data_IF_559132806479
#
_entry.id   IF_559132806479
#
_cell.length_a   1.000
_cell.length_b   1.000
_cell.length_c   1.000
_cell.angle_alpha   90.00
_cell.angle_beta   90.00
_cell.angle_gamma   90.00
#
_symmetry.space_group_name_H-M   'P 1'
#
loop_
_entity.id
_entity.type
_entity.pdbx_description
1 polymer ?
#
# COMPACT_ATOMS: atom_id res chain seq x y z
N UNK A 1 5.20 -27.86 1.27
CA UNK A 1 5.43 -27.64 2.99
C UNK A 1 5.85 -25.55 2.69
N UNK A 2 5.01 -25.16 4.04
CA UNK A 2 5.33 -23.71 3.95
C UNK A 2 5.76 -23.47 5.22
N UNK A 3 6.50 -22.20 5.11
CA UNK A 3 6.86 -21.06 6.66
C UNK A 3 5.66 -20.34 6.59
N UNK A 4 5.52 -19.63 7.61
CA UNK A 4 4.56 -18.48 7.98
C UNK A 4 5.50 -18.03 9.32
N UNK A 5 6.07 -16.43 9.31
CA UNK A 5 6.09 -15.96 9.97
C UNK A 5 5.26 -14.63 9.91
N UNK A 6 4.61 -14.02 11.22
CA UNK A 6 3.88 -13.37 11.50
C UNK A 6 4.16 -12.29 12.11
N UNK A 7 3.80 -11.18 11.59
CA UNK A 7 4.09 -9.65 12.71
C UNK A 7 3.47 -9.34 13.92
N UNK A 8 3.98 -9.08 15.01
CA UNK A 8 3.29 -9.15 16.65
C UNK A 8 2.63 -7.94 16.19
N UNK A 9 1.90 -7.01 15.38
CA UNK A 9 1.60 -5.89 15.12
C UNK A 9 0.20 -5.74 15.72
N UNK A 10 -0.13 -5.01 17.16
CA UNK A 10 -1.49 -4.82 17.40
C UNK A 10 -2.32 -3.81 16.83
N UNK A 11 -3.67 -4.72 16.01
CA UNK A 11 -4.59 -3.63 15.60
C UNK A 11 -5.63 -3.03 16.30
N UNK A 12 -5.95 -2.00 16.23
CA UNK A 12 -7.10 -1.79 16.74
C UNK A 12 -8.03 -1.13 15.36
N UNK A 13 -9.40 -1.43 15.64
CA UNK A 13 -10.09 -1.21 14.08
C UNK A 13 -11.79 -0.85 14.82
N UNK A 14 -11.82 -0.25 14.20
CA UNK A 14 -13.56 0.52 13.98
C UNK A 14 -13.39 1.97 14.09
N UNK A 15 -14.81 2.90 13.99
CA UNK A 15 -15.16 4.09 13.73
C UNK A 15 -14.66 4.84 15.23
N UNK A 16 -14.16 5.85 15.04
CA UNK A 16 -14.01 6.40 16.15
C UNK A 16 -12.59 5.92 17.61
N UNK A 17 -11.68 4.73 16.76
CA UNK A 17 -10.70 3.75 17.46
C UNK A 17 -9.74 5.02 17.61
N UNK A 18 -9.64 5.94 16.92
CA UNK A 18 -8.39 7.20 17.12
C UNK A 18 -8.18 7.95 18.73
N UNK A 19 -9.84 7.83 19.31
CA UNK A 19 -10.04 8.01 20.77
C UNK A 19 -9.10 7.12 21.88
N UNK A 20 -9.00 5.69 21.70
CA UNK A 20 -8.01 4.93 22.17
C UNK A 20 -6.24 5.49 22.03
N UNK A 21 -5.95 6.45 21.22
CA UNK A 21 -4.52 6.28 20.81
C UNK A 21 -3.97 6.53 21.97
N UNK A 22 -4.30 7.71 23.18
CA UNK A 22 -3.92 7.89 24.28
C UNK A 22 -3.55 6.07 25.07
N UNK A 23 -4.64 5.73 25.47
CA UNK A 23 -4.34 4.49 26.11
C UNK A 23 -3.79 3.23 25.48
N UNK A 24 -3.43 3.35 24.27
CA UNK A 24 -2.87 2.52 23.76
C UNK A 24 -1.91 2.65 23.40
N UNK A 25 -1.14 3.93 23.26
CA UNK A 25 0.28 4.37 24.04
C UNK A 25 0.81 4.31 25.79
N UNK A 26 -0.05 4.00 26.09
CA UNK A 26 0.20 3.75 28.15
C UNK A 26 0.14 2.56 27.75
N UNK A 27 -0.42 1.56 27.38
CA UNK A 27 -0.24 0.20 27.35
C UNK A 27 1.24 -0.63 26.43
N UNK A 28 1.36 0.36 25.44
CA UNK A 28 2.89 0.22 25.20
C UNK A 28 4.35 1.02 25.82
N UNK A 29 3.68 1.53 26.86
CA UNK A 29 4.68 2.61 28.02
C UNK A 29 5.28 3.54 27.16
N UNK A 30 4.46 4.16 26.19
CA UNK A 30 5.35 5.05 24.93
C UNK A 30 4.89 6.35 25.43
N UNK A 31 5.58 7.29 25.76
CA UNK A 31 4.98 8.88 26.56
C UNK A 31 5.14 10.01 25.66
N UNK A 32 6.60 10.13 24.79
CA UNK A 32 7.07 11.10 23.67
C UNK A 32 7.33 10.72 22.16
N UNK A 33 6.05 10.95 21.67
CA UNK A 33 5.69 10.94 19.99
C UNK A 33 6.72 11.76 19.27
N UNK A 34 6.96 11.39 18.18
CA UNK A 34 7.22 12.29 16.89
C UNK A 34 5.99 11.37 16.53
N UNK A 35 5.42 13.16 15.88
CA UNK A 35 4.14 12.92 15.04
C UNK A 35 5.38 13.18 13.41
N UNK A 36 4.94 11.89 12.55
CA UNK A 36 5.21 11.51 10.97
C UNK A 36 4.18 11.91 10.18
N UNK A 37 4.02 12.40 9.15
CA UNK A 37 2.99 13.59 8.37
C UNK A 37 3.68 13.89 6.98
N UNK A 38 2.48 13.97 6.41
CA UNK A 38 2.59 14.94 5.19
C UNK A 38 1.81 16.32 5.04
N UNK A 39 3.02 17.63 4.49
CA UNK A 39 3.52 18.80 5.31
C UNK A 39 1.51 19.38 5.47
N UNK A 40 0.08 18.45 4.69
CA UNK A 40 -1.71 19.00 4.90
C UNK A 40 -1.77 18.60 6.74
N UNK A 41 -1.81 19.63 6.80
CA UNK A 41 -2.97 20.07 8.46
C UNK A 41 -4.18 20.08 8.01
N UNK A 42 -4.96 18.94 7.75
CA UNK A 42 -6.17 19.31 7.94
C UNK A 42 -7.07 18.59 9.16
N UNK A 43 -8.26 18.01 9.16
CA UNK A 43 -8.92 17.64 10.58
C UNK A 43 -8.39 16.73 10.89
N UNK A 44 -8.10 15.66 9.83
CA UNK A 44 -7.52 14.26 10.44
C UNK A 44 -6.35 14.56 11.30
N UNK A 45 -5.41 15.12 10.62
CA UNK A 45 -3.91 15.62 11.91
C UNK A 45 -4.40 16.58 12.88
N UNK A 46 -5.41 17.16 12.63
CA UNK A 46 -5.92 17.83 14.07
C UNK A 46 -6.05 16.85 14.98
N UNK A 47 -7.28 16.09 15.05
CA UNK A 47 -7.55 14.66 15.61
C UNK A 47 -6.61 13.95 16.13
N UNK A 48 -4.90 13.57 15.10
CA UNK A 48 -4.54 12.77 15.56
C UNK A 48 -3.56 13.73 16.95
N UNK A 49 -3.50 15.20 16.44
CA UNK A 49 -2.40 15.92 17.59
C UNK A 49 -3.61 15.87 18.85
N UNK A 50 -4.45 16.48 18.78
CA UNK A 50 -5.25 16.56 20.22
C UNK A 50 -5.17 14.77 21.13
N UNK A 51 -5.27 13.78 20.31
CA UNK A 51 -5.44 12.19 20.60
C UNK A 51 -3.47 12.15 21.59
N UNK A 52 -2.90 12.69 20.87
CA UNK A 52 -1.88 12.72 21.56
C UNK A 52 -1.39 13.67 22.84
N UNK A 53 -2.11 14.80 23.21
CA UNK A 53 -1.92 15.55 23.67
C UNK A 53 -0.61 16.06 24.12
N UNK A 54 0.06 15.96 25.82
CA UNK A 54 1.13 16.08 26.65
C UNK A 54 2.46 14.89 25.76
N UNK A 55 1.60 14.32 25.12
CA UNK A 55 2.89 12.77 24.46
C UNK A 55 3.54 13.55 23.16
N UNK A 56 3.25 14.78 22.59
CA UNK A 56 3.60 15.06 21.38
C UNK A 56 5.18 15.64 21.36
N UNK A 57 6.16 14.67 20.93
CA UNK A 57 7.19 15.79 21.31
C UNK A 57 7.90 16.10 19.88
N UNK A 58 7.07 16.24 18.87
CA UNK A 58 7.69 17.54 18.00
C UNK A 58 6.90 16.38 16.39
N UNK A 59 6.88 17.37 15.41
CA UNK A 59 6.17 17.40 14.11
C UNK A 59 7.35 17.64 13.00
N UNK A 60 7.10 16.18 12.34
CA UNK A 60 8.22 15.67 11.15
C UNK A 60 6.84 15.83 10.14
N UNK A 61 6.52 17.07 9.22
CA UNK A 61 5.70 17.11 8.06
C UNK A 61 6.30 16.93 6.83
N UNK A 62 7.22 16.52 6.93
CA UNK A 62 7.79 16.63 5.07
C UNK A 62 7.57 15.02 4.24
N UNK A 63 6.88 14.22 5.05
CA UNK A 63 7.06 13.41 4.42
C UNK A 63 6.10 13.44 2.59
N UNK A 64 7.01 12.68 1.78
CA UNK A 64 6.92 12.68 0.29
C UNK A 64 6.64 11.40 -0.06
N UNK A 65 5.92 11.34 -1.11
CA UNK A 65 6.02 9.99 -2.08
C UNK A 65 7.17 9.91 -2.55
N UNK A 66 7.46 8.43 -2.69
CA UNK A 66 8.86 7.65 -2.93
C UNK A 66 9.74 7.58 -1.76
N UNK A 67 9.26 8.17 -0.76
CA UNK A 67 9.98 8.16 0.35
C UNK A 67 11.68 8.99 0.21
N UNK A 68 12.18 10.51 -0.31
CA UNK A 68 13.33 10.80 -0.63
C UNK A 68 14.11 10.67 0.09
N UNK A 69 15.46 10.04 -0.09
CA UNK A 69 16.45 10.12 0.59
C UNK A 69 16.96 11.75 1.42
N UNK A 70 16.75 12.71 1.13
CA UNK A 70 16.82 13.67 1.42
C UNK A 70 16.29 14.27 3.03
N UNK A 71 14.94 13.61 2.38
CA UNK A 71 13.50 13.75 3.65
C UNK A 71 14.17 12.96 4.87
N UNK A 72 14.73 11.81 4.50
CA UNK A 72 14.98 10.68 5.63
C UNK A 72 16.23 11.53 6.75
N UNK A 73 17.31 12.36 6.22
CA UNK A 73 18.30 12.76 6.29
C UNK A 73 17.91 14.09 7.17
N UNK A 74 16.60 14.66 6.69
CA UNK A 74 16.11 15.78 7.52
C UNK A 74 15.41 14.78 9.00
N UNK A 75 14.36 14.30 8.55
CA UNK A 75 13.97 13.49 9.77
C UNK A 75 14.27 12.94 10.63
N UNK A 76 15.93 12.28 10.61
CA UNK A 76 16.84 11.85 11.13
C UNK A 76 17.43 13.25 12.25
N UNK A 77 17.54 14.44 11.87
CA UNK A 77 17.99 15.12 12.57
C UNK A 77 16.72 15.61 13.36
N UNK A 78 15.38 15.47 13.35
CA UNK A 78 14.46 16.02 14.00
C UNK A 78 14.18 14.99 15.04
N UNK A 79 14.10 13.61 14.93
CA UNK A 79 14.98 12.59 16.17
C UNK A 79 15.90 12.78 16.98
N UNK A 80 16.84 13.37 16.12
CA UNK A 80 17.75 13.56 17.25
C UNK A 80 18.07 15.00 18.26
N UNK A 81 16.89 15.56 17.78
CA UNK A 81 16.77 17.35 18.27
C UNK A 81 15.80 16.76 19.65
N UNK A 82 14.75 15.99 19.10
CA UNK A 82 13.21 15.90 19.63
C UNK A 82 13.56 14.75 20.73
N UNK A 83 13.88 13.29 20.36
CA UNK A 83 14.70 12.34 21.08
C UNK A 83 13.28 11.51 21.51
N UNK A 84 12.18 11.19 21.01
CA UNK A 84 11.39 10.39 21.08
C UNK A 84 11.60 9.21 21.55
N UNK A 85 10.67 8.65 22.28
CA UNK A 85 10.42 7.24 22.44
C UNK A 85 9.78 6.28 21.17
N UNK A 86 8.48 7.02 20.52
CA UNK A 86 8.17 6.53 19.37
C UNK A 86 7.86 7.53 18.24
N UNK A 87 8.07 6.71 17.03
CA UNK A 87 7.11 7.40 15.89
C UNK A 87 5.66 7.18 15.70
N UNK A 88 4.87 8.14 15.74
CA UNK A 88 3.60 7.99 14.89
C UNK A 88 3.56 8.70 14.00
N UNK A 89 2.89 7.62 12.85
CA UNK A 89 2.93 7.89 11.45
C UNK A 89 1.55 8.25 11.25
N UNK A 90 1.18 9.01 11.13
CA UNK A 90 -0.75 9.65 10.62
C UNK A 90 -0.38 10.21 9.43
N UNK A 91 -1.39 9.68 7.98
CA UNK A 91 -1.20 9.57 6.62
C UNK A 91 -1.29 8.42 5.82
N UNK A 92 -0.68 8.25 4.64
CA UNK A 92 -1.07 7.16 3.76
C UNK A 92 0.54 6.94 3.84
N UNK A 93 1.05 5.81 2.82
CA UNK A 93 2.30 5.52 2.51
C UNK A 93 3.26 6.08 2.45
N UNK A 94 3.14 7.59 2.32
CA UNK A 94 4.42 8.62 2.31
C UNK A 94 4.63 8.59 3.88
N UNK A 95 3.73 8.50 4.86
CA UNK A 95 3.71 8.87 5.83
C UNK A 95 4.67 7.44 6.92
N UNK A 96 3.94 6.65 5.97
CA UNK A 96 4.40 5.50 6.93
C UNK A 96 5.36 4.73 6.66
N UNK A 97 5.89 5.37 5.54
CA UNK A 97 6.76 4.51 4.68
C UNK A 97 8.34 5.97 5.29
N UNK A 98 8.62 7.00 5.65
CA UNK A 98 9.09 8.21 6.40
C UNK A 98 9.36 7.58 7.66
N UNK A 99 8.25 7.24 8.12
CA UNK A 99 8.73 6.54 9.40
C UNK A 99 9.29 5.25 9.86
N UNK A 100 9.03 4.60 8.64
CA UNK A 100 10.01 2.95 8.46
C UNK A 100 11.34 3.57 7.88
N UNK A 101 11.34 4.23 7.13
CA UNK A 101 12.63 4.21 7.08
C UNK A 101 14.04 5.46 8.14
N UNK A 102 13.15 6.16 9.00
CA UNK A 102 13.37 6.60 10.35
C UNK A 102 13.90 5.43 11.05
N UNK A 103 12.75 4.74 11.47
CA UNK A 103 12.87 3.10 12.38
C UNK A 103 14.09 2.61 11.90
N UNK A 104 14.25 2.65 10.22
CA UNK A 104 15.46 1.33 10.35
C UNK A 104 16.84 2.30 10.95
N UNK A 105 16.97 3.10 11.18
CA UNK A 105 18.48 4.06 11.21
C UNK A 105 18.40 4.19 12.78
N UNK A 106 17.18 4.55 13.46
CA UNK A 106 16.93 4.82 14.56
C UNK A 106 15.80 3.66 15.19
N UNK A 107 16.39 2.94 15.85
CA UNK A 107 15.18 1.70 16.39
C UNK A 107 14.12 1.97 17.76
N UNK A 108 13.19 2.69 16.54
CA UNK A 108 11.98 3.48 17.48
C UNK A 108 10.75 2.72 17.16
N UNK A 109 9.99 2.50 17.53
CA UNK A 109 8.76 1.51 17.73
C UNK A 109 7.90 2.82 16.81
N UNK A 110 6.88 1.76 16.09
CA UNK A 110 6.08 2.88 14.99
C UNK A 110 4.41 2.87 15.84
N UNK A 111 4.20 3.77 15.83
CA UNK A 111 2.31 3.65 15.89
C UNK A 111 1.93 4.52 14.36
N UNK A 112 1.04 3.28 13.70
CA UNK A 112 0.70 3.83 12.11
C UNK A 112 -1.20 4.46 13.09
N UNK A 113 -1.44 5.09 12.37
CA UNK A 113 -2.99 6.12 11.64
C UNK A 113 -3.09 6.02 10.20
N UNK A 114 -3.56 4.87 9.51
CA UNK A 114 -3.49 5.10 8.00
C UNK A 114 -4.49 5.82 8.13
N UNK A 115 -4.85 6.56 6.72
CA UNK A 115 -5.61 7.44 6.27
C UNK A 115 -5.75 7.11 5.06
N UNK A 116 -5.18 5.85 4.63
CA UNK A 116 -5.33 5.75 2.88
C UNK A 116 -5.53 4.19 2.94
N UNK A 117 -5.85 3.58 1.86
CA UNK A 117 -5.49 2.17 1.51
C UNK A 117 -4.11 1.55 0.93
N UNK A 118 -3.27 2.28 1.28
CA UNK A 118 -1.64 1.65 0.75
C UNK A 118 -1.08 0.17 1.68
N UNK A 119 -1.63 -0.25 2.70
CA UNK A 119 -1.26 -1.40 3.49
C UNK A 119 0.07 -1.25 3.70
N UNK A 120 1.06 -0.52 3.82
CA UNK A 120 2.29 -0.37 4.23
C UNK A 120 2.11 -0.43 5.95
N UNK A 121 1.15 0.05 6.53
CA UNK A 121 1.25 -0.09 8.07
C UNK A 121 1.04 -1.44 8.30
N UNK A 122 1.05 -2.45 7.57
CA UNK A 122 1.00 -3.94 8.25
C UNK A 122 1.94 -4.86 7.70
N UNK A 123 3.25 -4.23 6.94
CA UNK A 123 4.11 -4.92 6.73
C UNK A 123 5.63 -4.22 7.13
N UNK A 124 6.68 -5.52 7.28
CA UNK A 124 7.81 -5.03 7.08
C UNK A 124 9.06 -4.53 5.90
N UNK A 125 8.13 -4.16 5.09
CA UNK A 125 8.67 -3.66 3.74
C UNK A 125 9.19 -1.99 3.82
N UNK A 126 10.08 -1.36 3.46
CA UNK A 126 10.81 -0.06 3.47
C UNK A 126 10.80 0.17 2.15
N UNK A 127 11.08 1.16 1.79
CA UNK A 127 12.01 1.41 0.45
C UNK A 127 12.13 3.01 0.86
N UNK A 128 13.33 3.25 0.05
CA UNK A 128 14.23 4.77 -0.19
C UNK A 128 14.29 5.04 -1.67
N UNK A 129 14.07 6.27 -1.97
CA UNK A 129 14.54 6.75 -3.02
C UNK A 129 15.73 7.98 -3.00
N UNK A 130 16.49 7.87 -3.92
CA UNK A 130 18.44 8.22 -3.77
C UNK A 130 18.32 8.48 -5.35
N UNK A 131 18.36 9.75 -6.00
CA UNK A 131 17.84 10.08 -7.40
C UNK A 131 17.13 9.55 -7.74
N UNK A 132 17.42 8.45 -9.05
CA UNK A 132 16.31 7.66 -9.77
C UNK A 132 16.34 6.50 -9.30
N UNK A 133 17.17 6.12 -8.35
CA UNK A 133 16.99 4.98 -7.67
C UNK A 133 16.11 4.56 -6.42
N UNK A 134 15.26 3.77 -6.87
CA UNK A 134 14.41 2.84 -5.31
C UNK A 134 15.45 2.19 -4.91
N UNK A 135 15.55 1.66 -3.72
CA UNK A 135 16.17 0.53 -2.78
C UNK A 135 14.62 0.57 -2.10
N UNK A 136 14.87 -0.95 -1.97
CA UNK A 136 13.38 -1.78 -1.24
C UNK A 136 14.19 -2.45 -0.24
N UNK A 137 13.43 -3.15 1.00
CA UNK A 137 13.58 -4.68 1.55
C UNK A 137 12.86 -5.17 2.82
N UNK A 138 12.92 -5.53 3.60
CA UNK A 138 12.21 -6.30 4.64
C UNK A 138 13.35 -6.24 5.65
N UNK A 139 12.59 -5.18 6.65
CA UNK A 139 13.31 -5.49 8.39
C UNK A 139 11.84 -5.44 9.30
N UNK A 140 12.14 -6.86 10.04
CA UNK A 140 10.81 -6.91 11.24
C UNK A 140 10.81 -5.56 11.90
N UNK A 141 12.35 -5.24 11.99
CA UNK A 141 12.40 -3.79 12.99
C UNK A 141 11.65 -3.02 12.59
N UNK A 142 11.10 -2.02 11.46
CA UNK A 142 10.18 -1.99 10.89
C UNK A 142 8.36 -1.86 10.62
N UNK A 143 8.43 -2.99 11.41
CA UNK A 143 7.09 -3.08 10.73
C UNK A 143 6.00 -2.22 12.46
N UNK A 144 5.16 -1.55 12.08
CA UNK A 144 4.58 -1.04 13.02
C UNK A 144 4.13 -1.77 14.05
N UNK A 145 4.30 -1.59 15.26
CA UNK A 145 4.16 -2.61 16.87
C UNK A 145 2.31 -2.04 17.09
N UNK A 146 1.73 -0.89 16.77
CA UNK A 146 0.13 -0.64 16.39
C UNK A 146 -0.08 -0.01 15.27
N UNK A 147 -1.39 -0.51 15.08
CA UNK A 147 -1.64 -0.05 13.67
C UNK A 147 -3.35 0.21 14.37
N UNK A 148 -3.79 1.59 14.55
CA UNK A 148 -5.36 2.07 14.39
C UNK A 148 -6.08 2.46 13.05
N UNK A 149 -6.67 1.51 12.53
CA UNK A 149 -7.50 1.75 11.64
C UNK A 149 -8.69 2.38 12.26
N UNK A 150 -9.24 3.69 12.02
CA UNK A 150 -10.16 4.53 12.23
C UNK A 150 -10.86 4.83 10.70
N UNK A 151 -12.39 4.02 10.37
CA UNK A 151 -12.85 4.60 8.77
C UNK A 151 -13.11 5.60 9.27
N UNK A 152 -13.44 6.76 10.41
CA UNK A 152 -13.69 8.11 10.08
C UNK A 152 -13.08 9.18 9.48
N UNK A 153 -11.41 8.23 9.81
CA UNK A 153 -10.44 9.40 8.99
C UNK A 153 -10.71 9.35 7.26
N UNK A 154 -11.02 8.20 7.08
CA UNK A 154 -10.65 8.16 5.73
C UNK A 154 -11.80 9.27 5.11
N UNK A 155 -13.26 9.26 5.82
CA UNK A 155 -14.04 10.28 5.33
C UNK A 155 -13.69 11.66 4.52
N UNK A 156 -12.20 12.00 4.46
CA UNK A 156 -12.33 13.09 3.53
C UNK A 156 -11.52 12.67 2.48
N UNK A 157 -11.22 11.96 2.55
CA UNK A 157 -10.26 10.97 1.10
C UNK A 157 -11.03 11.33 0.34
N UNK A 158 -10.61 11.82 -1.01
CA UNK A 158 -11.35 12.25 -2.27
C UNK A 158 -12.01 10.92 -3.06
N UNK A 159 -12.57 10.67 -4.12
CA UNK A 159 -13.41 9.57 -4.17
C UNK A 159 -12.37 8.86 -5.19
N UNK A 160 -11.80 9.45 -5.95
CA UNK A 160 -10.01 9.20 -6.97
C UNK A 160 -9.46 8.80 -6.45
N UNK A 161 -8.94 9.28 -5.53
CA UNK A 161 -8.01 8.73 -4.57
C UNK A 161 -8.27 7.50 -3.80
N UNK A 162 -9.01 7.62 -2.75
CA UNK A 162 -9.63 6.60 -2.34
C UNK A 162 -10.45 5.26 -3.41
N UNK A 163 -10.83 5.54 -4.45
CA UNK A 163 -10.49 4.46 -5.61
C UNK A 163 -8.79 3.80 -6.25
N UNK A 164 -8.20 4.78 -6.17
CA UNK A 164 -6.83 4.37 -6.96
C UNK A 164 -5.96 3.64 -5.72
N UNK A 165 -6.28 3.95 -4.61
CA UNK A 165 -5.71 3.40 -3.38
C UNK A 165 -6.10 1.79 -3.09
N UNK A 166 -7.36 2.20 -3.16
CA UNK A 166 -8.43 0.81 -3.00
C UNK A 166 -7.79 -0.37 -4.29
N UNK A 167 -7.41 0.29 -5.84
CA UNK A 167 -6.83 -0.53 -6.59
C UNK A 167 -5.74 -0.83 -6.28
N UNK A 168 -5.05 -0.08 -5.56
CA UNK A 168 -3.66 -0.18 -5.13
C UNK A 168 -3.82 -1.62 -4.32
N UNK A 169 -4.23 -1.98 -3.45
CA UNK A 169 -4.65 -2.69 -2.08
C UNK A 169 -5.32 -3.91 -2.77
N UNK A 170 -6.18 -3.84 -3.97
CA UNK A 170 -6.57 -5.25 -4.88
C UNK A 170 -5.48 -5.30 -5.07
N UNK A 171 -4.60 -5.08 -5.70
CA UNK A 171 -2.92 -5.31 -6.40
C UNK A 171 -2.86 -6.18 -5.53
N UNK A 172 -2.23 -5.58 -4.39
CA UNK A 172 -1.34 -6.63 -3.07
C UNK A 172 -2.06 -7.91 -3.11
N UNK A 173 -3.50 -7.77 -2.94
CA UNK A 173 -4.17 -9.31 -2.86
C UNK A 173 -4.20 -10.17 -4.00
N UNK A 174 -4.56 -9.62 -4.92
CA UNK A 174 -4.12 -10.20 -6.23
C UNK A 174 -2.88 -11.28 -6.89
N UNK A 175 -1.58 -10.49 -6.50
CA UNK A 175 -0.43 -11.07 -6.28
C UNK A 175 -0.35 -11.85 -5.71
N UNK A 176 -0.84 -11.85 -4.29
CA UNK A 176 -0.77 -12.68 -3.24
C UNK A 176 -1.31 -14.57 -3.60
N UNK A 177 -2.45 -13.98 -4.01
CA UNK A 177 -3.22 -15.24 -5.10
C UNK A 177 -2.16 -16.14 -5.84
N UNK A 178 -1.53 -16.14 -6.36
CA UNK A 178 -0.95 -16.54 -7.61
C UNK A 178 0.71 -16.53 -7.21
N UNK A 179 1.34 -15.87 -5.95
CA UNK A 179 2.53 -15.30 -5.65
C UNK A 179 3.23 -17.23 -5.90
N UNK A 180 4.15 -17.37 -6.00
CA UNK A 180 4.69 -18.46 -6.09
C UNK A 180 5.37 -19.11 -4.43
N UNK A 181 4.71 -20.42 -3.95
CA UNK A 181 5.08 -20.65 -2.63
C UNK A 181 3.93 -19.62 -1.67
N UNK A 182 3.27 -18.92 -1.83
CA UNK A 182 2.09 -18.53 -1.05
C UNK A 182 1.45 -19.82 -0.47
N UNK A 183 1.38 -19.16 0.62
CA UNK A 183 0.48 -19.99 2.11
C UNK A 183 -0.67 -20.19 2.16
N UNK A 184 -1.69 -21.11 2.32
CA UNK A 184 -2.99 -21.33 2.70
C UNK A 184 -3.74 -20.16 2.78
N UNK A 185 -2.94 -19.43 3.76
CA UNK A 185 -3.40 -18.62 4.99
C UNK A 185 -3.19 -17.62 3.80
N UNK A 186 -2.13 -16.95 3.82
CA UNK A 186 -1.68 -15.84 2.37
C UNK A 186 -3.14 -15.74 1.48
N UNK A 187 -3.24 -17.12 0.99
CA UNK A 187 -4.49 -17.02 -0.21
C UNK A 187 -5.94 -16.96 0.56
N UNK A 188 -6.32 -17.70 1.45
CA UNK A 188 -7.43 -17.41 1.97
C UNK A 188 -7.99 -15.78 2.40
N UNK A 189 -6.71 -15.18 3.21
CA UNK A 189 -6.73 -13.47 3.45
C UNK A 189 -7.00 -12.47 2.17
N UNK A 190 -6.13 -13.08 1.12
CA UNK A 190 -6.15 -11.92 0.15
C UNK A 190 -7.43 -12.46 -0.88
N UNK A 191 -8.36 -13.44 -1.43
CA UNK A 191 -9.62 -13.89 -1.44
C UNK A 191 -10.49 -12.97 -0.47
N UNK A 192 -10.50 -12.79 0.60
CA UNK A 192 -11.52 -12.27 1.75
C UNK A 192 -11.14 -10.53 1.28
N UNK A 193 -10.08 -10.46 1.42
CA UNK A 193 -9.34 -8.68 0.59
C UNK A 193 -9.91 -8.17 -0.84
N UNK A 194 -10.21 -9.32 -1.36
CA UNK A 194 -10.62 -9.35 -3.49
C UNK A 194 -12.13 -8.75 -3.07
N UNK A 195 -12.56 -10.32 -2.50
CA UNK A 195 -14.51 -9.77 -2.10
C UNK A 195 -14.56 -8.58 -1.35
N UNK A 196 -13.85 -8.10 -0.59
CA UNK A 196 -14.45 -7.09 0.18
C UNK A 196 -14.23 -5.62 -0.71
N UNK A 197 -12.91 -5.44 -0.97
CA UNK A 197 -12.32 -4.34 -1.56
C UNK A 197 -13.64 -3.98 -3.34
N UNK A 198 -13.56 -5.24 -3.58
CA UNK A 198 -15.02 -5.17 -4.92
C UNK A 198 -16.06 -4.73 -4.51
N UNK A 199 -16.42 -5.14 -3.01
CA UNK A 199 -17.90 -4.66 -3.07
C UNK A 199 -17.85 -3.49 -2.62
N UNK A 200 -17.04 -3.05 -2.18
CA UNK A 200 -16.78 -1.52 -0.91
C UNK A 200 -16.55 -0.37 -1.91
N UNK A 201 -15.75 -0.80 -2.96
CA UNK A 201 -15.07 0.33 -3.46
C UNK A 201 -16.01 1.31 -4.54
N UNK A 202 -17.06 0.40 -5.21
CA UNK A 202 -18.29 1.05 -6.24
C UNK A 202 -19.07 2.23 -5.00
N UNK A 203 -19.19 1.48 -4.00
CA UNK A 203 -20.27 2.47 -3.24
C UNK A 203 -19.13 3.83 -2.60
N UNK A 204 -17.48 3.54 -1.91
CA UNK A 204 -17.29 4.80 -1.48
C UNK A 204 -17.18 5.88 -3.33
N UNK A 205 -16.71 5.53 -4.06
CA UNK A 205 -17.05 6.02 -5.14
C UNK A 205 -18.31 6.91 -5.19
N UNK A 206 -19.18 6.47 -5.14
CA UNK A 206 -21.12 6.62 -5.37
C UNK A 206 -21.09 7.46 -4.16
N UNK A 207 -20.72 6.84 -2.82
CA UNK A 207 -20.79 7.81 -2.32
C UNK A 207 -19.92 7.80 -1.03
N UNK A 208 -19.20 8.59 -1.07
CA UNK A 208 -17.94 8.93 -0.38
C UNK A 208 -17.61 9.31 0.65
N UNK A 209 -18.80 9.43 1.32
CA UNK A 209 -19.14 9.93 3.15
C UNK A 209 -19.53 9.14 3.78
N UNK A 210 -20.31 7.67 2.81
CA UNK A 210 -20.70 6.39 3.93
C UNK A 210 -19.71 5.67 4.69
N UNK A 211 -19.97 6.07 6.09
CA UNK A 211 -18.95 5.22 6.88
C UNK A 211 -19.02 3.83 6.43
N UNK A 212 -20.20 3.15 6.75
CA UNK A 212 -20.05 1.60 6.53
C UNK A 212 -19.16 1.17 5.10
N UNK A 213 -19.35 1.84 3.70
CA UNK A 213 -18.67 2.08 2.96
C UNK A 213 -16.76 1.81 2.66
N UNK A 214 -16.65 3.11 3.80
CA UNK A 214 -15.13 3.21 4.09
C UNK A 214 -14.83 2.13 5.20
N UNK A 215 -15.86 1.95 5.87
CA UNK A 215 -15.19 0.83 6.94
C UNK A 215 -15.12 -0.62 6.14
N UNK A 216 -15.20 -0.99 5.56
CA UNK A 216 -15.60 -2.24 4.78
C UNK A 216 -14.73 -1.85 3.32
N UNK A 217 -14.56 -1.16 2.95
CA UNK A 217 -12.93 -0.40 2.03
C UNK A 217 -11.79 -0.86 2.98
N UNK A 218 -11.66 0.20 4.15
CA UNK A 218 -9.94 -0.05 5.19
C UNK A 218 -10.36 -1.61 5.63
N UNK A 219 -11.31 -2.66 5.97
CA UNK A 219 -11.29 -3.90 6.19
C UNK A 219 -10.58 -4.32 5.20
N UNK A 220 -11.11 -4.20 4.33
CA UNK A 220 -10.29 -5.06 2.94
C UNK A 220 -9.26 -4.65 2.39
N UNK A 221 -8.69 -3.08 2.86
CA UNK A 221 -7.07 -2.83 2.78
C UNK A 221 -6.43 -3.15 3.60
N UNK A 222 -6.99 -3.73 4.87
CA UNK A 222 -6.07 -4.52 6.12
C UNK A 222 -5.81 -5.99 5.42
N UNK A 223 -6.86 -6.28 5.05
CA UNK A 223 -6.41 -7.75 4.60
C UNK A 223 -5.39 -8.04 3.96
N UNK A 224 -5.79 -7.22 2.45
CA UNK A 224 -4.73 -7.04 1.61
C UNK A 224 -3.39 -6.30 1.82
N UNK A 225 -3.37 -5.66 2.89
CA UNK A 225 -1.87 -5.44 3.49
C UNK A 225 -1.05 -6.58 4.30
N UNK A 226 -2.22 -7.67 5.16
CA UNK A 226 -1.63 -8.86 5.56
C UNK A 226 -1.28 -9.85 4.56
N UNK A 227 -2.24 -10.08 3.32
CA UNK A 227 -1.57 -10.53 1.96
C UNK A 227 -0.12 -10.08 1.44
N UNK A 228 -0.03 -8.66 1.28
CA UNK A 228 1.42 -8.29 0.67
C UNK A 228 2.32 -8.23 2.48
N UNK A 229 2.00 -8.88 3.50
CA UNK A 229 3.14 -8.88 4.14
C UNK A 229 3.54 -10.78 3.99
N UNK A 230 2.53 -11.16 4.08
CA UNK A 230 2.52 -13.18 4.14
C UNK A 230 2.72 -13.53 3.01
N UNK A 231 3.02 -12.81 1.30
CA UNK A 231 3.32 -13.51 0.09
C UNK A 231 4.38 -12.42 -0.56
N UNK A 232 5.16 -13.24 -1.18
CA UNK A 232 6.05 -12.14 -2.24
C UNK A 232 5.58 -11.32 -3.47
N UNK A 233 5.70 -10.43 -3.66
CA UNK A 233 4.91 -9.58 -4.84
C UNK A 233 5.86 -9.82 -6.20
N UNK A 234 5.50 -10.01 -7.55
CA UNK A 234 6.21 -10.09 -8.66
C UNK A 234 6.47 -8.98 -9.64
N UNK A 235 5.33 -9.40 -10.92
CA UNK A 235 5.51 -8.83 -11.96
C UNK A 235 4.67 -7.43 -11.53
N UNK A 236 3.64 -7.83 -11.35
CA UNK A 236 2.92 -6.36 -11.35
C UNK A 236 3.60 -5.26 -10.68
N UNK A 237 4.37 -5.49 -9.26
CA UNK A 237 5.04 -4.74 -8.22
C UNK A 237 6.11 -4.12 -8.92
N UNK A 238 6.50 -5.35 -9.33
CA UNK A 238 8.07 -4.72 -10.16
C UNK A 238 7.75 -3.90 -11.11
N UNK A 239 6.89 -4.11 -11.82
CA UNK A 239 6.16 -2.99 -13.25
C UNK A 239 5.91 -1.53 -12.74
N UNK A 240 5.29 -1.68 -11.47
CA UNK A 240 4.89 -0.52 -10.94
C UNK A 240 6.10 0.68 -10.21
N UNK A 241 7.09 -0.14 -9.72
CA UNK A 241 8.05 0.26 -9.12
C UNK A 241 8.94 0.99 -10.35
N UNK A 242 9.33 0.44 -11.42
CA UNK A 242 9.87 0.60 -12.85
C UNK A 242 9.62 2.12 -12.99
N UNK A 243 7.87 1.79 -13.33
CA UNK A 243 7.08 2.56 -14.12
C UNK A 243 7.30 4.14 -12.78
N UNK A 244 7.18 3.71 -11.70
CA UNK A 244 7.42 5.04 -11.01
C UNK A 244 8.35 5.79 -11.01
N UNK A 245 9.71 5.32 -11.46
CA UNK A 245 10.76 5.52 -11.65
C UNK A 245 10.94 6.62 -12.96
N UNK A 246 9.61 6.43 -13.84
CA UNK A 246 9.71 7.42 -14.63
C UNK A 246 8.14 8.48 -14.61
N UNK A 247 8.46 8.67 -13.63
CA UNK A 247 7.18 10.04 -12.74
C UNK A 247 5.44 9.23 -12.50
N UNK A 248 5.69 8.31 -13.12
CA UNK A 248 3.91 8.08 -13.04
C UNK A 248 3.44 7.68 -11.80
N UNK A 249 2.29 8.32 -11.65
CA UNK A 249 1.40 8.37 -10.28
C UNK A 249 1.14 6.66 -10.04
N UNK A 250 1.54 6.46 -8.74
CA UNK A 250 1.85 5.30 -8.14
C UNK A 250 0.27 4.03 -7.86
N UNK A 251 -0.53 4.62 -7.55
CA UNK A 251 -1.84 4.28 -7.22
C UNK A 251 -2.15 3.52 -8.81
N UNK A 252 -2.44 4.93 -9.57
CA UNK A 252 -3.15 5.09 -10.86
C UNK A 252 -2.68 4.17 -11.35
N UNK A 253 -1.29 4.10 -11.32
CA UNK A 253 -0.19 2.76 -12.12
C UNK A 253 -0.62 1.72 -11.54
N UNK A 254 -0.75 1.10 -10.62
CA UNK A 254 -1.47 0.33 -10.29
C UNK A 254 -2.59 -0.58 -10.43
N UNK A 255 -3.52 0.74 -10.75
CA UNK A 255 -4.89 0.40 -11.32
C UNK A 255 -4.42 0.02 -12.91
N UNK A 256 -4.12 0.72 -13.47
CA UNK A 256 -4.11 0.51 -14.89
C UNK A 256 -3.61 -0.66 -15.58
N UNK A 257 -2.33 -1.11 -14.37
CA UNK A 257 -1.62 -2.39 -15.11
C UNK A 257 -2.15 -3.80 -14.63
N UNK A 258 -2.91 -3.45 -13.38
CA UNK A 258 -3.77 -4.88 -12.78
C UNK A 258 -3.93 -5.78 -13.24
N UNK A 259 -5.08 -4.90 -14.58
CA UNK A 259 -5.91 -6.30 -15.73
C UNK A 259 -4.64 -7.10 -16.84
N UNK A 260 -3.82 -6.27 -17.12
CA UNK A 260 -2.93 -6.59 -18.20
C UNK A 260 -2.01 -7.55 -17.45
N UNK A 261 -1.49 -7.74 -16.11
CA UNK A 261 -0.51 -8.71 -15.73
C UNK A 261 -1.40 -9.96 -15.25
N UNK A 262 -2.40 -9.63 -14.62
CA UNK A 262 -3.62 -10.81 -14.23
C UNK A 262 -3.98 -11.53 -16.14
N UNK A 263 -3.28 -10.90 -16.73
CA UNK A 263 -4.44 -11.77 -18.10
C UNK A 263 -2.66 -12.30 -18.90
N UNK A 264 -1.68 -11.60 -18.44
CA UNK A 264 -0.48 -12.09 -18.85
C UNK A 264 -0.11 -13.45 -17.60
N UNK A 265 -0.29 -13.57 -16.81
CA UNK A 265 -0.80 -14.35 -15.68
C UNK A 265 -1.46 -15.62 -15.54
N UNK A 266 -2.34 -15.60 -16.37
CA UNK A 266 -3.78 -16.17 -16.36
C UNK A 266 -3.00 -17.63 -16.80
N UNK A 267 -2.65 -17.99 -18.14
CA UNK A 267 -2.16 -19.46 -18.36
C UNK A 267 -1.08 -20.25 -17.56
N UNK A 268 -0.53 -19.70 -16.41
CA UNK A 268 0.63 -20.17 -16.06
C UNK A 268 -0.16 -20.64 -14.27
N UNK A 269 -1.82 -19.66 -13.81
CA UNK A 269 -2.08 -19.99 -12.79
C UNK A 269 -3.93 -19.91 -12.23
N UNK A 270 -3.81 -20.77 -13.47
CA UNK A 270 -5.71 -21.01 -13.69
C UNK A 270 -6.62 -21.06 -12.11
N UNK A 271 -6.10 -21.88 -11.51
CA UNK A 271 -6.66 -22.20 -10.24
C UNK A 271 -6.58 -20.78 -9.27
N UNK A 272 -5.53 -19.87 -9.02
CA UNK A 272 -5.39 -18.53 -8.89
C UNK A 272 -6.33 -17.76 -9.21
N UNK A 273 -6.93 -17.56 -11.06
CA UNK A 273 -7.48 -16.69 -11.57
C UNK A 273 -9.14 -17.23 -11.20
N UNK A 274 -9.45 -18.78 -11.48
CA UNK A 274 -10.66 -18.60 -10.61
C UNK A 274 -11.15 -18.32 -9.55
N UNK A 275 -10.61 -18.35 -8.44
CA UNK A 275 -10.82 -17.81 -7.23
C UNK A 275 -10.82 -16.43 -7.17
N UNK A 276 -9.76 -15.77 -8.15
CA UNK A 276 -9.64 -14.07 -8.34
C UNK A 276 -11.34 -14.00 -8.80
N UNK A 277 -11.38 -14.31 -10.08
CA UNK A 277 -12.86 -14.25 -10.65
C UNK A 277 -14.07 -14.01 -9.66
N UNK A 278 -13.91 -15.54 -9.37
CA UNK A 278 -15.17 -15.82 -8.38
C UNK A 278 -14.81 -14.95 -6.97
N UNK A 279 -14.18 -13.95 -6.41
CA UNK A 279 -13.88 -13.67 -5.41
C UNK A 279 -14.60 -11.53 -5.86
N UNK A 280 -14.10 -11.37 -7.19
CA UNK A 280 -14.57 -10.55 -7.95
C UNK A 280 -16.41 -10.75 -8.33
N UNK A 281 -16.89 -11.35 -8.01
CA UNK A 281 -18.49 -11.85 -8.37
C UNK A 281 -18.25 -12.23 -10.14
N UNK A 282 -17.31 -12.24 -11.19
CA UNK A 282 -17.47 -12.47 -12.47
C UNK A 282 -16.72 -13.65 -12.64
N UNK A 283 -16.86 -14.08 -14.22
CA UNK A 283 -15.99 -15.36 -14.85
C UNK A 283 -14.87 -15.43 -15.08
N UNK A 284 -14.28 -13.72 -15.28
CA UNK A 284 -12.87 -14.05 -15.80
C UNK A 284 -12.15 -13.05 -14.82
N UNK A 285 -10.87 -13.07 -14.31
CA UNK A 285 -10.38 -12.35 -13.68
C UNK A 285 -10.14 -10.89 -13.85
N UNK A 286 -9.40 -10.95 -15.29
CA UNK A 286 -8.97 -9.91 -15.84
C UNK A 286 -10.03 -8.92 -16.18
N UNK A 287 -11.33 -9.42 -17.31
CA UNK A 287 -12.57 -8.52 -17.58
C UNK A 287 -13.27 -7.86 -16.24
N UNK A 288 -13.19 -8.70 -15.20
CA UNK A 288 -13.59 -8.47 -13.75
C UNK A 288 -12.91 -6.96 -13.45
N UNK A 289 -11.91 -7.06 -13.40
CA UNK A 289 -10.73 -6.20 -12.64
C UNK A 289 -10.39 -5.03 -13.96
N UNK A 290 -10.91 -4.90 -14.86
CA UNK A 290 -11.74 -3.91 -15.85
C UNK A 290 -12.87 -3.49 -15.57
N UNK A 291 -13.55 -4.09 -15.82
CA UNK A 291 -15.12 -3.66 -15.16
C UNK A 291 -15.13 -3.06 -13.79
N UNK A 292 -14.19 -3.31 -12.62
CA UNK A 292 -14.25 -2.30 -11.75
C UNK A 292 -13.31 -1.24 -11.59
N UNK A 293 -12.30 -1.24 -12.46
CA UNK A 293 -11.74 0.11 -13.01
C UNK A 293 -12.93 0.94 -13.73
N UNK A 294 -13.70 0.82 -14.43
CA UNK A 294 -14.66 1.28 -15.46
C UNK A 294 -15.66 1.81 -14.31
N UNK A 295 -16.39 0.99 -13.38
CA UNK A 295 -17.04 1.63 -12.51
C UNK A 295 -16.69 2.59 -10.99
N UNK A 296 -15.10 2.25 -10.99
CA UNK A 296 -14.54 3.71 -10.16
C UNK A 296 -14.17 4.52 -10.97
N UNK A 297 -13.80 4.95 -12.36
CA UNK A 297 -13.74 6.27 -13.05
C UNK A 297 -12.10 5.88 -13.18
N UNK A 298 -11.39 4.77 -13.08
CA UNK A 298 -10.14 4.91 -12.87
C UNK A 298 -9.37 4.21 -14.69
N UNK A 299 -10.52 4.07 -15.86
CA UNK A 299 -9.80 3.60 -16.98
C UNK A 299 -9.30 4.77 -17.48
N UNK A 300 -7.65 4.15 -17.83
CA UNK A 300 -6.91 5.12 -17.83
C UNK A 300 -5.48 4.09 -18.09
N UNK A 301 -5.06 4.34 -19.70
CA UNK A 301 -3.97 3.77 -20.15
C UNK A 301 -2.54 4.67 -19.29
N UNK A 302 -1.67 3.73 -19.81
CA UNK A 302 -0.76 4.29 -19.18
C UNK A 302 0.15 5.34 -19.94
N UNK A 303 -0.23 5.61 -21.12
CA UNK A 303 0.34 6.68 -22.11
C UNK A 303 -0.59 8.27 -21.27
N UNK A 304 -1.97 7.87 -20.99
CA UNK A 304 -2.39 8.91 -20.71
C UNK A 304 -2.35 9.16 -19.04
N UNK A 305 -1.49 8.12 -18.22
CA UNK A 305 -0.49 8.35 -17.11
C UNK A 305 0.47 8.99 -17.06
N UNK A 306 1.28 9.21 -18.07
CA UNK A 306 2.83 9.86 -18.54
C UNK A 306 3.46 8.93 -19.43
N UNK A 307 3.34 7.46 -19.50
CA UNK A 307 4.44 6.57 -20.28
C UNK A 307 4.48 6.94 -21.50
N UNK A 308 5.58 7.48 -21.88
CA UNK A 308 5.75 7.27 -23.22
C UNK A 308 6.16 6.50 -24.08
N UNK A 309 5.85 6.14 -25.56
CA UNK A 309 6.34 4.89 -26.33
C UNK A 309 8.22 4.73 -26.21
N UNK A 310 8.99 5.79 -26.59
CA UNK A 310 9.89 5.79 -25.92
C UNK A 310 10.70 4.72 -24.73
N UNK A 311 9.41 5.10 -23.96
CA UNK A 311 10.28 4.64 -22.30
C UNK A 311 10.16 3.41 -21.73
N UNK A 312 9.04 2.81 -23.07
CA UNK A 312 8.23 1.11 -23.36
C UNK A 312 10.12 -0.06 -22.92
N UNK A 313 10.86 0.15 -24.17
CA UNK A 313 11.85 -0.57 -24.05
C UNK A 313 12.74 -0.68 -22.87
N UNK A 314 13.04 0.64 -22.50
CA UNK A 314 13.57 0.97 -21.38
C UNK A 314 13.17 -0.12 -19.93
N UNK A 315 11.75 0.01 -19.48
CA UNK A 315 11.10 -0.46 -18.83
C UNK A 315 11.44 -1.89 -19.05
N UNK A 316 10.65 -2.55 -19.95
CA UNK A 316 10.94 -3.67 -19.93
C UNK A 316 12.12 -4.73 -20.53
N UNK A 317 13.31 -3.58 -20.62
CA UNK A 317 14.76 -4.28 -20.61
C UNK A 317 15.46 -4.35 -18.94
N UNK A 318 14.81 -3.48 -18.23
CA UNK A 318 14.39 -3.55 -16.69
C UNK A 318 14.15 -4.21 -15.96
N UNK A 319 12.57 -4.52 -16.07
CA UNK A 319 12.03 -5.87 -15.60
C UNK A 319 12.30 -7.06 -16.18
N UNK A 320 13.04 -7.41 -17.28
CA UNK A 320 13.51 -8.31 -17.99
C UNK A 320 14.38 -9.25 -17.24
N UNK A 321 15.48 -8.18 -17.22
CA UNK A 321 17.31 -8.41 -16.16
C UNK A 321 16.75 -8.48 -15.13
N UNK A 322 15.62 -8.04 -14.19
CA UNK A 322 15.48 -8.30 -12.58
C UNK A 322 14.74 -9.64 -12.37
N UNK A 323 15.20 -10.14 -11.39
CA UNK A 323 14.78 -11.35 -10.76
C UNK A 323 14.10 -10.97 -9.48
N UNK A 324 12.64 -11.78 -9.56
CA UNK A 324 11.48 -11.46 -8.61
C UNK A 324 10.30 -13.00 -8.82
N UNK A 325 9.71 -13.40 -7.97
CA UNK A 325 8.79 -14.43 -8.09
C UNK A 325 7.75 -14.21 -8.73
N UNK A 326 7.41 -14.94 -10.17
CA UNK A 326 6.18 -14.63 -11.00
C UNK A 326 6.21 -15.77 -11.48
N UNK A 327 4.59 -16.48 -11.54
CA UNK A 327 3.92 -17.94 -12.15
C UNK A 327 4.50 -18.01 -13.41
N UNK A 328 4.18 -16.98 -14.67
CA UNK A 328 5.22 -16.92 -15.86
C UNK A 328 6.71 -16.07 -16.24
N UNK A 329 6.88 -16.89 -16.59
CA UNK A 329 8.75 -15.97 -16.66
C UNK A 329 7.95 -14.32 -17.64
N UNK A 330 8.93 -13.24 -17.11
CA UNK A 330 8.58 -12.04 -17.61
C UNK A 330 9.66 -11.50 -18.48
N UNK A 331 10.21 -11.90 -19.65
CA UNK A 331 11.13 -12.02 -20.68
C UNK A 331 10.83 -10.55 -21.16
N UNK A 332 11.40 -9.64 -21.56
CA UNK A 332 11.63 -8.22 -22.03
C UNK A 332 10.55 -8.21 -23.27
N UNK A 333 10.35 -9.47 -24.07
CA UNK A 333 10.05 -9.02 -24.84
C UNK A 333 8.44 -9.08 -24.73
N UNK A 334 8.15 -9.85 -23.64
CA UNK A 334 7.01 -10.18 -23.34
C UNK A 334 6.21 -9.10 -22.22
N UNK A 335 7.43 -8.35 -21.57
CA UNK A 335 7.42 -7.08 -20.89
C UNK A 335 6.60 -6.13 -21.58
N UNK A 336 7.31 -6.09 -23.04
CA UNK A 336 7.33 -5.02 -23.74
C UNK A 336 5.61 -5.07 -24.24
N UNK A 337 5.76 -6.32 -25.05
CA UNK A 337 4.06 -6.49 -25.48
C UNK A 337 3.08 -6.20 -24.67
N UNK A 338 3.19 -6.53 -22.90
CA UNK A 338 2.23 -6.14 -21.99
C UNK A 338 1.83 -4.87 -22.20
N UNK A 339 3.21 -4.03 -21.98
CA UNK A 339 2.86 -2.47 -21.85
C UNK A 339 2.79 -1.91 -22.93
N UNK A 340 2.99 -2.51 -24.28
CA UNK A 340 2.24 -1.96 -25.45
C UNK A 340 1.00 -2.27 -25.28
N UNK A 341 0.65 -3.08 -24.74
CA UNK A 341 -1.33 -3.43 -24.69
C UNK A 341 -2.16 -2.62 -23.38
N UNK A 342 -1.31 -1.74 -22.68
CA UNK A 342 -1.63 -0.89 -21.53
C UNK A 342 -1.30 0.65 -21.91
N UNK A 343 -0.68 0.52 -22.87
CA UNK A 343 -0.46 2.07 -23.61
C UNK A 343 -1.65 2.74 -24.14
#
# INVERSE_FOLDING_TARGET
MFIVEWSRTRVVFGAGTLERLGTELDTLGLARCLLVTTPRRDATIASVLAGLGDRLAGVCDIAAMHVPSDRVQRALAEVDRVRPDALLAAGGGSAIGLAKAIARERPLPIVAVPTTYAGSEMTSIWGITSGDTKTTGRNPAVAPRLVIYDPVLTLSLPAHTSAASGMNAMAHAVEAMYAPDASPMAAAVAEDAIRTLARALPSVAVTPRDLDARTLALRGAHAAAMALELAPMGLHHKLCHVLGGFGLPHAETHAALLPHVVAFNAPAAPEAMARIAGALGTNDAASGLRALNDILGLTMSLGTLGLKQADVERAASAVGAATFPNPRAATADAVRQLLVDAL
#
